data_IF_875117371690
#
_entry.id   IF_875117371690
#
_cell.length_a   1.000
_cell.length_b   1.000
_cell.length_c   1.000
_cell.angle_alpha   90.00
_cell.angle_beta   90.00
_cell.angle_gamma   90.00
#
_symmetry.space_group_name_H-M   'P 1'
#
loop_
_entity.id
_entity.type
_entity.pdbx_description
1 polymer ?
#
# COMPACT_ATOMS: atom_id res chain seq x y z
N UNK A 1 -1.51 -1.90 -17.57
CA UNK A 1 -0.94 -2.86 -17.44
C UNK A 1 -1.12 -4.04 -18.97
N UNK A 2 -0.38 -4.15 -19.79
CA UNK A 2 -0.55 -5.17 -20.83
C UNK A 2 -1.17 -7.02 -20.52
N UNK A 3 -1.74 -7.28 -21.15
CA UNK A 3 -2.02 -8.45 -21.56
C UNK A 3 -0.64 -9.67 -21.12
N UNK A 4 1.05 -9.33 -22.07
CA UNK A 4 1.30 -10.31 -21.35
C UNK A 4 1.60 -10.36 -20.76
N UNK A 5 1.58 -9.88 -19.32
CA UNK A 5 2.72 -10.31 -18.01
C UNK A 5 1.12 -11.57 -17.37
N UNK A 6 -0.17 -11.29 -17.35
CA UNK A 6 -0.84 -12.36 -17.18
C UNK A 6 -0.13 -14.58 -17.63
N UNK A 7 -0.05 -13.58 -18.94
CA UNK A 7 0.81 -15.02 -20.12
C UNK A 7 1.88 -15.67 -19.00
N UNK A 8 2.61 -15.37 -18.67
CA UNK A 8 3.89 -15.55 -18.07
C UNK A 8 3.49 -16.56 -16.86
N UNK A 9 4.52 -17.46 -16.75
CA UNK A 9 4.26 -19.03 -15.89
C UNK A 9 4.61 -18.04 -14.27
N UNK A 10 3.87 -18.31 -13.19
CA UNK A 10 3.85 -17.74 -11.96
C UNK A 10 5.57 -17.55 -11.40
N UNK A 11 6.74 -18.71 -11.86
CA UNK A 11 7.80 -18.50 -11.31
C UNK A 11 8.29 -17.20 -12.29
N UNK A 12 7.77 -16.74 -13.51
CA UNK A 12 8.54 -15.91 -14.27
C UNK A 12 7.50 -14.19 -13.68
N UNK A 13 6.53 -14.77 -13.18
CA UNK A 13 5.73 -12.81 -12.55
C UNK A 13 6.13 -13.07 -10.98
N UNK A 14 6.62 -13.95 -10.38
CA UNK A 14 7.39 -13.94 -8.71
C UNK A 14 8.47 -12.95 -9.15
N UNK A 15 9.66 -13.51 -9.80
CA UNK A 15 10.78 -13.08 -10.10
C UNK A 15 10.53 -11.72 -10.53
N UNK A 16 9.72 -10.84 -11.65
CA UNK A 16 9.69 -9.87 -12.15
C UNK A 16 8.87 -8.92 -10.80
N UNK A 17 7.92 -9.54 -9.86
CA UNK A 17 7.30 -9.25 -8.34
C UNK A 17 8.73 -8.44 -7.50
N UNK A 18 9.32 -9.79 -7.12
CA UNK A 18 10.85 -9.37 -6.36
C UNK A 18 11.66 -8.35 -6.79
N UNK A 19 11.62 -8.11 -8.46
CA UNK A 19 12.72 -7.42 -8.75
C UNK A 19 12.03 -5.48 -8.54
N UNK A 20 10.70 -5.44 -8.55
CA UNK A 20 10.08 -4.33 -8.43
C UNK A 20 10.07 -4.06 -7.33
N UNK A 21 9.66 -5.22 -6.21
CA UNK A 21 9.34 -4.82 -4.52
C UNK A 21 11.12 -4.12 -4.24
N UNK A 22 12.42 -5.28 -5.10
CA UNK A 22 13.34 -4.44 -4.23
C UNK A 22 14.00 -2.96 -4.97
N UNK A 23 13.42 -2.66 -6.23
CA UNK A 23 13.70 -1.15 -6.51
C UNK A 23 13.17 -0.58 -5.60
N UNK A 24 11.69 -0.30 -5.59
CA UNK A 24 10.84 0.28 -5.06
C UNK A 24 10.81 0.58 -3.28
N UNK A 25 11.66 -0.61 -2.80
CA UNK A 25 11.99 -0.53 -1.93
C UNK A 25 13.26 0.53 -0.98
N UNK A 26 14.01 0.33 -1.99
CA UNK A 26 15.03 0.97 -2.12
C UNK A 26 15.64 2.59 -1.97
N UNK A 27 14.72 2.72 -3.17
CA UNK A 27 14.81 4.42 -3.55
C UNK A 27 13.42 4.76 -4.41
N UNK A 28 13.03 6.30 -4.40
CA UNK A 28 11.91 6.74 -4.55
C UNK A 28 11.28 6.44 -6.10
N UNK A 29 10.01 6.13 -6.42
CA UNK A 29 10.00 5.78 -8.13
C UNK A 29 10.39 7.12 -8.44
N UNK A 30 10.46 7.86 -8.12
CA UNK A 30 11.53 9.19 -8.97
C UNK A 30 12.91 8.87 -9.22
N UNK A 31 13.34 8.22 -8.58
CA UNK A 31 14.43 8.50 -8.70
C UNK A 31 14.64 6.28 -9.34
N UNK A 32 13.53 5.39 -9.23
CA UNK A 32 13.56 3.96 -9.47
C UNK A 32 14.04 4.03 -11.42
N UNK A 33 14.85 3.28 -11.54
CA UNK A 33 15.06 2.77 -13.24
C UNK A 33 14.86 1.37 -13.56
N UNK A 34 14.05 1.53 -14.68
CA UNK A 34 13.57 0.34 -15.50
C UNK A 34 14.93 -0.62 -16.18
N UNK A 35 16.53 -0.35 -15.95
CA UNK A 35 17.34 -0.91 -16.25
C UNK A 35 17.72 -1.45 -14.63
N UNK A 36 17.43 -1.25 -13.57
CA UNK A 36 17.77 -1.99 -12.43
C UNK A 36 16.65 -2.87 -12.20
N UNK A 37 15.59 -2.79 -12.80
CA UNK A 37 14.13 -3.67 -12.83
C UNK A 37 15.38 -4.38 -13.92
N UNK A 38 15.24 -4.75 -15.11
CA UNK A 38 15.31 -5.53 -15.38
C UNK A 38 16.52 -6.80 -15.16
N UNK A 39 17.65 -5.80 -15.08
CA UNK A 39 19.00 -6.51 -14.31
C UNK A 39 17.98 -7.95 -13.29
N UNK A 40 17.74 -6.65 -12.64
CA UNK A 40 17.02 -7.98 -10.98
C UNK A 40 16.52 -8.88 -11.58
N UNK A 41 15.59 -8.51 -12.46
CA UNK A 41 13.94 -10.05 -13.10
C UNK A 41 14.81 -10.44 -14.09
N UNK A 42 16.08 -10.25 -14.26
CA UNK A 42 16.63 -11.09 -15.83
C UNK A 42 16.02 -11.11 -17.00
N UNK A 43 15.45 -9.54 -17.41
CA UNK A 43 14.75 -9.90 -18.79
C UNK A 43 14.93 -8.97 -19.43
N UNK A 44 15.22 -8.65 -20.82
CA UNK A 44 15.29 -7.26 -21.51
C UNK A 44 14.51 -6.55 -21.41
N UNK A 45 14.95 -5.53 -21.65
CA UNK A 45 14.27 -4.08 -21.71
C UNK A 45 13.32 -4.10 -22.70
N UNK A 46 13.19 -5.05 -23.82
CA UNK A 46 12.24 -4.64 -24.67
C UNK A 46 10.89 -5.82 -24.08
N UNK A 47 11.40 -6.82 -23.83
CA UNK A 47 10.20 -7.24 -22.22
C UNK A 47 9.40 -6.85 -21.23
N UNK A 48 10.32 -5.54 -20.80
CA UNK A 48 9.63 -5.09 -19.35
C UNK A 48 8.59 -3.90 -20.34
N UNK A 49 8.67 -3.57 -21.90
CA UNK A 49 7.93 -2.76 -22.23
C UNK A 49 6.90 -3.45 -23.15
N UNK A 50 6.53 -4.72 -22.85
CA UNK A 50 5.58 -5.93 -23.04
C UNK A 50 4.74 -5.80 -22.15
N UNK A 51 5.40 -6.08 -20.62
CA UNK A 51 4.61 -6.04 -19.73
C UNK A 51 3.76 -4.83 -19.17
N UNK A 52 4.69 -3.55 -19.45
CA UNK A 52 4.30 -2.88 -18.86
C UNK A 52 4.74 -1.32 -19.53
N UNK A 53 3.44 -0.22 -19.43
CA UNK A 53 3.96 0.73 -20.62
C UNK A 53 5.13 1.41 -20.15
N UNK A 54 4.99 1.66 -18.88
CA UNK A 54 5.98 2.50 -18.16
C UNK A 54 6.67 2.32 -16.76
N UNK A 55 7.58 3.17 -16.10
CA UNK A 55 7.65 2.32 -14.75
C UNK A 55 6.44 2.69 -13.42
N UNK A 56 5.35 3.76 -14.00
CA UNK A 56 4.63 4.22 -12.87
C UNK A 56 3.45 2.96 -13.50
N UNK A 57 3.32 2.13 -14.54
CA UNK A 57 2.52 1.04 -14.64
C UNK A 57 2.65 -0.22 -13.78
N UNK A 58 4.10 -0.24 -13.82
CA UNK A 58 4.72 -1.36 -13.11
C UNK A 58 4.72 -1.09 -11.26
N UNK A 59 4.75 0.49 -11.30
CA UNK A 59 4.78 0.11 -9.80
C UNK A 59 2.98 -0.05 -9.03
N UNK A 60 2.51 0.48 -10.28
CA UNK A 60 0.70 0.55 -9.46
C UNK A 60 0.85 -1.38 -9.74
N UNK A 61 1.16 -1.77 -10.68
CA UNK A 61 0.81 -3.34 -10.69
C UNK A 61 1.46 -3.87 -9.32
N UNK A 62 2.41 -3.76 -8.97
CA UNK A 62 3.15 -4.09 -7.82
C UNK A 62 2.48 -3.65 -6.62
N UNK A 63 2.37 -2.39 -6.10
CA UNK A 63 0.75 -1.79 -5.32
C UNK A 63 0.14 -2.01 -4.88
N UNK A 64 -1.02 -2.92 -6.24
CA UNK A 64 -2.01 -3.49 -6.14
C UNK A 64 -1.85 -4.82 -5.58
N UNK A 65 -0.52 -5.56 -5.95
CA UNK A 65 -0.43 -6.65 -5.27
C UNK A 65 -0.02 -6.73 -3.94
N UNK A 66 0.33 -6.10 -3.71
CA UNK A 66 1.03 -5.43 -1.82
C UNK A 66 -0.09 -5.15 -1.07
N UNK A 67 -1.20 -4.13 -1.42
CA UNK A 67 -2.61 -3.76 -0.61
C UNK A 67 -3.14 -5.30 -0.68
N UNK A 68 -3.54 -5.63 -2.08
CA UNK A 68 -4.24 -6.88 -1.36
C UNK A 68 -4.04 -7.84 -0.84
N UNK A 69 -2.44 -8.14 -0.76
CA UNK A 69 -1.97 -9.30 0.10
C UNK A 69 -2.60 -8.68 2.07
N UNK A 70 -1.73 -7.05 2.07
CA UNK A 70 -2.30 -6.51 3.50
C UNK A 70 -3.90 -6.47 3.29
N UNK A 71 -4.47 -6.27 2.61
CA UNK A 71 -6.24 -6.24 2.59
C UNK A 71 -6.67 -7.81 3.23
N UNK A 72 -6.19 -8.18 2.25
CA UNK A 72 -6.77 -9.77 2.75
C UNK A 72 -6.03 -10.60 4.20
N UNK A 73 -5.18 -9.92 4.82
CA UNK A 73 -4.80 -10.20 6.03
C UNK A 73 -4.95 -9.47 7.39
N UNK A 74 -5.75 -8.52 7.07
CA UNK A 74 -6.39 -7.75 7.61
C UNK A 74 -7.97 -8.26 8.07
N UNK A 75 -8.34 -8.43 7.26
CA UNK A 75 -9.81 -9.34 6.99
C UNK A 75 -10.35 -10.04 7.94
N UNK A 76 -9.33 -10.74 8.17
CA UNK A 76 -8.90 -12.37 8.97
C UNK A 76 -9.29 -11.64 10.62
N UNK A 77 -9.33 -10.56 10.87
CA UNK A 77 -9.93 -10.12 12.28
C UNK A 77 -11.57 -9.22 11.88
N UNK A 78 -11.95 -9.91 13.13
CA UNK A 78 -13.34 -8.90 13.02
C UNK A 78 -13.46 -7.55 14.02
N UNK A 79 -11.89 -7.31 14.54
CA UNK A 79 -11.83 -5.78 15.09
C UNK A 79 -11.04 -5.26 14.12
N UNK A 80 -11.07 -4.50 13.08
CA UNK A 80 -10.15 -3.53 12.44
C UNK A 80 -9.44 -2.86 12.77
N UNK A 81 -9.35 -1.74 14.11
CA UNK A 81 -8.42 -1.16 14.93
C UNK A 81 -7.43 -2.59 15.73
N UNK A 82 -7.65 -3.34 16.25
CA UNK A 82 -7.19 -3.98 16.40
C UNK A 82 -5.80 -5.42 15.40
N UNK A 83 -6.63 -5.30 14.32
CA UNK A 83 -5.71 -5.91 12.72
C UNK A 83 -4.85 -4.89 12.18
N UNK A 84 -5.36 -3.60 12.52
CA UNK A 84 -4.52 -2.45 12.25
C UNK A 84 -3.13 -1.83 13.09
N UNK A 85 -3.56 -2.49 14.63
CA UNK A 85 -2.83 -2.02 15.36
C UNK A 85 -1.22 -3.46 15.44
N UNK A 86 -2.20 -4.71 15.04
CA UNK A 86 -1.19 -5.63 15.28
C UNK A 86 -0.42 -5.73 13.94
N UNK A 87 -1.00 -5.02 12.78
CA UNK A 87 -0.47 -4.78 11.51
C UNK A 87 1.31 -3.85 11.51
N UNK A 88 1.14 -2.75 12.42
CA UNK A 88 1.80 -1.88 12.44
C UNK A 88 3.24 -2.55 13.58
N UNK A 89 2.58 -3.03 14.29
CA UNK A 89 3.43 -4.34 15.53
C UNK A 89 4.59 -5.16 14.53
N UNK A 90 4.27 -5.32 13.88
CA UNK A 90 4.57 -6.60 13.14
C UNK A 90 5.34 -6.05 11.79
N UNK A 91 4.71 -4.84 11.22
CA UNK A 91 5.52 -4.46 9.67
C UNK A 91 6.88 -4.42 9.33
N UNK A 92 7.88 -3.98 10.90
CA UNK A 92 9.13 -4.18 10.39
C UNK A 92 9.50 -5.35 9.56
N UNK A 93 9.07 -6.53 10.52
CA UNK A 93 9.37 -8.06 9.85
C UNK A 93 8.78 -8.41 8.56
N UNK A 94 7.70 -7.43 8.26
CA UNK A 94 7.44 -7.43 6.89
C UNK A 94 8.41 -7.40 5.48
N UNK A 95 8.22 -8.23 4.26
CA UNK A 95 9.28 -7.72 3.64
C UNK A 95 8.51 -6.60 2.52
N UNK A 96 7.46 -6.21 2.97
CA UNK A 96 7.02 -4.93 2.38
C UNK A 96 7.11 -3.57 3.18
N UNK A 97 8.09 -3.78 4.21
CA UNK A 97 8.02 -2.74 5.00
C UNK A 97 8.83 -1.27 4.33
N UNK A 98 9.66 -1.81 3.83
CA UNK A 98 10.06 -0.59 3.27
C UNK A 98 10.03 0.10 1.84
N UNK A 99 9.11 -1.02 1.55
CA UNK A 99 8.32 -0.50 0.18
C UNK A 99 7.12 0.57 1.15
N UNK A 100 6.05 0.05 1.98
CA UNK A 100 5.42 1.24 2.60
C UNK A 100 5.30 2.44 2.99
N UNK A 101 7.19 2.56 3.35
CA UNK A 101 7.42 3.68 3.97
C UNK A 101 7.67 4.62 2.55
N UNK A 102 8.56 3.83 1.73
CA UNK A 102 8.38 4.79 0.36
C UNK A 102 7.51 5.23 -0.27
N UNK A 103 5.73 4.26 -0.40
CA UNK A 103 4.82 4.61 -0.66
C UNK A 103 4.18 5.63 0.38
N UNK A 104 4.25 5.93 1.44
CA UNK A 104 3.41 6.52 2.37
C UNK A 104 4.46 8.19 2.23
N UNK A 105 5.53 7.92 2.40
CA UNK A 105 6.47 9.09 2.38
C UNK A 105 6.70 10.42 0.55
N UNK A 106 6.90 9.35 -0.15
CA UNK A 106 6.64 9.99 -1.27
C UNK A 106 6.09 9.78 -2.29
N UNK A 107 5.66 8.31 -2.81
CA UNK A 107 5.24 7.63 -4.19
C UNK A 107 3.92 7.93 -3.89
N UNK A 108 2.84 7.69 -2.73
CA UNK A 108 1.80 8.11 -3.23
C UNK A 108 1.30 9.46 -3.70
N UNK A 109 1.96 10.22 -3.57
CA UNK A 109 2.21 11.86 -4.06
C UNK A 109 2.69 11.49 -5.35
N UNK A 110 3.55 11.17 -5.69
CA UNK A 110 3.90 10.51 -7.28
C UNK A 110 2.99 10.18 -8.04
N UNK A 111 2.34 9.32 -7.46
CA UNK A 111 1.25 8.28 -8.38
C UNK A 111 -0.04 9.26 -8.69
N UNK A 112 -0.22 10.07 -7.36
CA UNK A 112 -1.41 11.21 -7.45
C UNK A 112 -1.16 12.08 -8.66
N UNK A 113 0.08 12.78 -8.72
CA UNK A 113 0.09 13.46 -9.48
C UNK A 113 0.08 13.14 -11.12
N UNK A 114 0.56 12.04 -11.50
CA UNK A 114 0.15 11.24 -12.49
C UNK A 114 -1.10 10.89 -13.29
N UNK A 115 -2.25 10.69 -12.20
CA UNK A 115 -3.36 10.19 -12.21
C UNK A 115 -4.16 11.52 -12.68
N UNK A 116 -5.02 11.50 -13.57
CA UNK A 116 -6.12 12.29 -13.50
C UNK A 116 -7.22 12.29 -12.78
N UNK A 117 -7.80 13.15 -12.39
CA UNK A 117 -8.85 13.72 -11.01
C UNK A 117 -10.27 12.65 -11.72
N UNK A 118 -10.14 11.38 -11.36
CA UNK A 118 -11.57 10.72 -10.89
C UNK A 118 -12.61 11.51 -10.38
N UNK A 119 -13.45 11.25 -10.29
CA UNK A 119 -15.05 11.60 -10.01
C UNK A 119 -15.21 10.91 -8.47
N UNK A 120 -14.15 10.50 -7.31
CA UNK A 120 -14.00 9.70 -6.27
C UNK A 120 -13.48 10.50 -5.17
N UNK A 121 -12.95 12.19 -5.45
CA UNK A 121 -12.07 12.45 -4.50
C UNK A 121 -13.02 13.08 -3.42
N UNK A 122 -13.95 12.74 -3.03
CA UNK A 122 -14.98 12.84 -2.02
C UNK A 122 -15.45 11.47 -1.50
N UNK A 123 -15.35 10.93 0.05
CA UNK A 123 -16.70 10.22 0.45
C UNK A 123 -18.08 10.87 0.33
N UNK A 124 -19.19 10.71 -0.58
CA UNK A 124 -20.13 11.07 -0.32
C UNK A 124 -21.32 10.55 1.02
N UNK A 125 -20.96 11.18 2.52
CA UNK A 125 -21.39 10.77 3.80
C UNK A 125 -22.51 10.73 4.21
N UNK A 126 -23.42 11.76 2.85
CA UNK A 126 -25.04 11.57 2.67
C UNK A 126 -25.57 10.12 2.54
N UNK A 127 -24.77 9.25 2.04
CA UNK A 127 -25.27 8.11 2.11
C UNK A 127 -25.16 7.26 3.17
N UNK A 128 -24.47 7.71 4.65
CA UNK A 128 -24.84 7.06 5.47
C UNK A 128 -25.91 7.10 6.33
N UNK A 129 -26.47 6.18 6.64
CA UNK A 129 -27.88 6.15 7.51
C UNK A 129 -27.85 5.83 8.59
N UNK A 130 -26.79 5.78 9.66
CA UNK A 130 -26.74 5.89 10.69
C UNK A 130 -25.65 6.28 11.73
N UNK A 131 -25.58 6.68 13.18
CA UNK A 131 -24.39 6.54 13.60
C UNK A 131 -23.11 5.70 13.62
N UNK A 132 -23.97 4.32 13.38
CA UNK A 132 -22.82 3.04 13.24
C UNK A 132 -22.24 3.06 12.11
N UNK A 133 -22.49 3.43 11.24
CA UNK A 133 -21.86 3.61 9.27
C UNK A 133 -21.19 5.02 9.40
N UNK A 134 -21.80 6.12 10.81
CA UNK A 134 -20.39 7.09 10.40
C UNK A 134 -19.44 6.16 11.10
N UNK A 135 -19.50 5.99 12.12
CA UNK A 135 -18.54 5.32 13.30
C UNK A 135 -17.64 4.85 12.63
N UNK A 136 -17.91 3.56 11.95
CA UNK A 136 -16.96 2.84 11.06
C UNK A 136 -16.31 3.48 9.99
N UNK A 137 -16.92 4.79 9.22
CA UNK A 137 -16.04 5.64 8.18
C UNK A 137 -15.14 5.94 9.27
N UNK A 138 -15.37 6.98 10.37
CA UNK A 138 -14.46 7.74 11.25
C UNK A 138 -13.57 6.56 11.64
N UNK A 139 -13.59 5.43 11.88
CA UNK A 139 -12.63 4.43 12.63
C UNK A 139 -11.47 4.23 11.44
N UNK A 140 -12.35 3.90 9.93
CA UNK A 140 -11.29 3.21 8.79
C UNK A 140 -10.85 4.70 8.93
N UNK A 141 -10.88 5.89 8.33
CA UNK A 141 -10.27 7.45 8.70
C UNK A 141 -9.45 7.20 9.01
N UNK A 142 -9.42 7.07 10.43
CA UNK A 142 -8.36 6.83 11.85
C UNK A 142 -6.90 5.97 11.58
N UNK A 143 -7.80 5.01 11.41
CA UNK A 143 -6.75 3.38 10.79
C UNK A 143 -6.00 4.24 9.59
N UNK A 144 -6.37 4.88 8.39
CA UNK A 144 -5.47 4.75 7.54
C UNK A 144 -4.78 5.99 7.99
N UNK A 145 -5.01 7.04 8.80
CA UNK A 145 -4.12 8.05 8.99
C UNK A 145 -2.73 7.56 9.95
N UNK A 146 -3.27 6.48 11.38
CA UNK A 146 -2.21 6.17 11.95
C UNK A 146 -1.49 5.04 11.48
N UNK A 147 -1.81 4.46 10.31
CA UNK A 147 -0.82 3.72 9.35
C UNK A 147 -0.21 4.53 8.47
N UNK A 148 -0.05 5.44 8.23
CA UNK A 148 0.51 6.49 7.38
C UNK A 148 1.29 7.23 8.29
N UNK A 149 1.33 7.19 9.19
CA UNK A 149 1.88 8.10 10.33
C UNK A 149 3.14 7.21 10.60
N UNK A 150 2.80 5.71 10.78
CA UNK A 150 3.69 4.85 11.29
C UNK A 150 4.93 4.77 10.33
N UNK A 151 4.29 4.50 8.74
CA UNK A 151 5.22 4.55 7.88
C UNK A 151 6.35 5.58 7.47
N UNK A 152 5.45 6.76 7.71
CA UNK A 152 6.36 8.59 7.69
C UNK A 152 7.22 8.86 8.75
N UNK A 153 6.94 8.04 10.30
CA UNK A 153 7.65 8.39 11.55
C UNK A 153 7.82 7.19 12.34
N UNK A 154 8.59 6.35 12.18
CA UNK A 154 8.62 4.78 12.34
C UNK A 154 9.15 4.74 14.09
N UNK A 155 9.61 6.05 14.40
CA UNK A 155 10.32 6.57 15.64
C UNK A 155 9.39 7.14 16.85
N UNK A 156 8.01 6.84 16.03
CA UNK A 156 7.18 7.81 16.94
C UNK A 156 6.24 6.76 17.18
N UNK A 157 6.52 5.21 16.96
CA UNK A 157 5.58 4.27 16.81
C UNK A 157 4.61 3.83 18.43
N UNK A 158 5.34 4.73 19.55
CA UNK A 158 4.98 4.08 21.23
C UNK A 158 3.43 5.24 21.15
N UNK A 159 3.60 6.60 20.54
CA UNK A 159 2.70 7.58 20.36
C UNK A 159 1.42 7.06 19.29
N UNK A 160 1.67 6.46 18.43
CA UNK A 160 0.84 5.51 17.45
C UNK A 160 -0.17 4.34 18.30
N UNK A 161 0.60 4.07 18.40
CA UNK A 161 0.06 2.67 19.49
C UNK A 161 -0.80 3.03 20.37
N UNK A 162 -0.74 4.13 20.79
CA UNK A 162 -1.36 4.58 21.77
C UNK A 162 -2.32 5.63 21.59
N UNK A 163 -2.63 6.33 20.63
CA UNK A 163 -3.72 6.45 19.54
C UNK A 163 -4.25 5.53 19.26
N UNK A 164 -4.16 4.21 18.97
CA UNK A 164 -4.72 3.07 18.93
C UNK A 164 -5.65 2.59 19.87
N UNK A 165 -4.89 2.33 21.00
CA UNK A 165 -5.35 2.34 22.55
C UNK A 165 -6.54 3.27 22.82
N UNK A 166 -6.11 4.35 22.72
CA UNK A 166 -7.41 5.53 22.52
C UNK A 166 -8.69 5.27 22.20
N UNK A 167 -8.59 4.78 20.93
CA UNK A 167 -9.37 4.89 19.89
C UNK A 167 -10.24 3.52 19.98
N UNK A 168 -9.38 2.62 20.34
CA UNK A 168 -10.68 0.95 20.97
C UNK A 168 -11.60 1.25 22.30
N UNK A 169 -10.60 1.89 22.88
CA UNK A 169 -11.20 2.71 24.05
C UNK A 169 -12.26 3.53 24.11
N UNK A 170 -12.08 3.84 23.04
CA UNK A 170 -13.83 5.01 22.67
C UNK A 170 -14.70 4.25 22.11
N UNK A 171 -14.43 3.41 21.06
CA UNK A 171 -15.45 2.62 20.45
C UNK A 171 -15.85 1.22 21.11
N UNK A 172 -15.65 1.21 22.55
CA UNK A 172 -15.99 0.31 23.65
C UNK A 172 -17.45 1.20 24.14
N UNK A 173 -16.88 2.24 24.08
CA UNK A 173 -17.88 2.97 25.24
C UNK A 173 -19.15 3.83 24.07
N UNK A 174 -18.96 4.18 23.28
CA UNK A 174 -19.83 3.95 21.95
C UNK A 174 -20.84 3.27 21.84
#
# INVERSE_FOLDING_TARGET
>A
MKSGLLNLSARKQEKIKQALLSEFSNVSLLEAKVANIVTLAEISRGSFYTYFEDIYDAYQWLASIVFKNIHQSLEQTQDSLSAAENFILEAKDSPYYNFLCQYYTVNDAVMNSQKKPSSGYFDDLSQLKDDNEISDWLIAQAIHRLIRSYFMYPEKSADIIQSFQALKAWQKRS
#
